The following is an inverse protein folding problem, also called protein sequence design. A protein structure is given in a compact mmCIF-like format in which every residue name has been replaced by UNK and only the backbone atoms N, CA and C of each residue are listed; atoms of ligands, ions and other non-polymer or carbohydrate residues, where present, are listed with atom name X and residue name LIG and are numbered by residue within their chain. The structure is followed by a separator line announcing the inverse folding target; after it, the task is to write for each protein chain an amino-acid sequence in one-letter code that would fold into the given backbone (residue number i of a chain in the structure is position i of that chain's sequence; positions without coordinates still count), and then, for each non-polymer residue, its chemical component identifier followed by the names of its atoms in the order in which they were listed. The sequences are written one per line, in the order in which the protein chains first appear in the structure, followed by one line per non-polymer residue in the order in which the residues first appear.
data_IF_468902283980
#
_entry.id   IF_468902283980
#
_cell.length_a   1.000
_cell.length_b   1.000
_cell.length_c   1.000
_cell.angle_alpha   90.00
_cell.angle_beta   90.00
_cell.angle_gamma   90.00
#
_symmetry.space_group_name_H-M   'P 1'
#
loop_
_entity.id
_entity.type
_entity.pdbx_description
1 polymer ?
#
# COMPACT_ATOMS: atom_id res chain seq x y z
N UNK A 1 20.98 -24.66 -6.26
CA UNK A 1 19.62 -23.47 -5.84
C UNK A 1 19.10 -23.02 -5.04
N UNK A 2 18.82 -21.82 -5.50
CA UNK A 2 18.44 -21.15 -4.05
C UNK A 2 17.50 -21.88 -3.20
N UNK A 3 17.81 -21.04 -1.80
CA UNK A 3 16.70 -21.91 -0.51
C UNK A 3 15.44 -21.33 -0.34
N UNK A 4 14.76 -22.30 -0.72
CA UNK A 4 12.81 -22.11 -0.56
C UNK A 4 12.52 -21.48 0.99
N UNK A 5 12.23 -20.14 1.24
CA UNK A 5 11.73 -19.43 2.53
C UNK A 5 10.69 -20.00 2.84
N UNK A 6 9.77 -19.66 2.01
CA UNK A 6 8.15 -19.56 2.32
C UNK A 6 7.42 -20.68 0.88
N UNK A 7 6.52 -21.59 1.28
CA UNK A 7 5.76 -22.39 -0.05
C UNK A 7 4.18 -22.37 1.32
N UNK A 8 3.47 -21.41 0.17
CA UNK A 8 1.85 -21.89 0.44
C UNK A 8 1.37 -23.07 -0.57
N UNK A 9 1.36 -24.08 -0.09
CA UNK A 9 0.24 -25.09 -1.13
C UNK A 9 -0.92 -25.31 -1.43
N UNK A 10 -1.69 -24.79 -2.34
CA UNK A 10 -2.96 -25.40 -2.39
C UNK A 10 -3.87 -24.94 -1.65
N UNK A 11 -3.42 -23.49 -1.27
CA UNK A 11 -4.47 -22.79 0.28
C UNK A 11 -5.60 -22.58 -0.41
N UNK A 12 -7.06 -22.95 -0.04
CA UNK A 12 -8.32 -22.56 -0.21
C UNK A 12 -9.13 -21.70 0.77
N UNK A 13 -9.53 -20.77 0.61
CA UNK A 13 -10.42 -20.14 1.41
C UNK A 13 -11.88 -20.06 1.13
N UNK A 14 -12.97 -19.69 1.60
CA UNK A 14 -14.45 -19.70 1.36
C UNK A 14 -14.85 -19.42 2.38
N UNK A 15 -15.50 -18.07 1.90
CA UNK A 15 -16.13 -16.91 2.86
C UNK A 15 -17.89 -17.40 2.50
N UNK A 16 -18.88 -17.18 3.34
CA UNK A 16 -20.65 -17.42 2.97
C UNK A 16 -20.61 -16.06 1.86
N UNK A 17 -20.70 -17.20 0.38
CA UNK A 17 -21.05 -16.79 -0.77
C UNK A 17 -19.73 -16.52 -1.49
N UNK A 18 -18.68 -16.86 -1.37
CA UNK A 18 -17.44 -16.58 -2.02
C UNK A 18 -16.57 -17.46 -1.84
N UNK A 19 -15.45 -17.98 -2.88
CA UNK A 19 -14.43 -18.72 -2.59
C UNK A 19 -13.33 -17.65 -3.21
N UNK A 20 -12.63 -16.82 -2.20
CA UNK A 20 -11.78 -16.15 -2.01
C UNK A 20 -10.62 -16.34 -2.65
N UNK A 21 -10.27 -17.68 -2.23
CA UNK A 21 -9.01 -18.30 -3.04
C UNK A 21 -8.87 -19.96 -2.88
N UNK A 22 -8.71 -20.00 -3.84
CA UNK A 22 -8.88 -21.54 -4.73
C UNK A 22 -7.79 -22.48 -5.29
N UNK A 23 -7.14 -23.16 -4.36
CA UNK A 23 -5.91 -23.95 -4.79
C UNK A 23 -4.63 -23.08 -5.22
N UNK A 24 -4.54 -21.93 -4.42
CA UNK A 24 -3.58 -20.97 -4.51
C UNK A 24 -2.38 -21.56 -4.34
N UNK A 25 -0.87 -21.68 -5.19
CA UNK A 25 0.37 -21.68 -4.77
C UNK A 25 1.41 -20.69 -4.74
N UNK A 26 2.43 -20.27 -3.86
CA UNK A 26 3.11 -19.14 -3.68
C UNK A 26 4.72 -20.04 -2.94
N UNK A 27 5.62 -19.48 -3.84
CA UNK A 27 6.75 -20.02 -3.81
C UNK A 27 7.85 -18.76 -3.41
N UNK A 28 8.51 -18.23 -2.24
CA UNK A 28 9.09 -17.34 -2.30
C UNK A 28 10.71 -17.87 -1.68
N UNK A 29 11.78 -17.49 -2.40
CA UNK A 29 13.58 -17.77 -2.22
C UNK A 29 14.13 -16.89 -1.14
N UNK A 30 14.62 -17.11 -0.24
CA UNK A 30 15.46 -16.47 0.83
C UNK A 30 16.54 -15.17 -0.08
N UNK A 31 15.95 -13.93 0.40
CA UNK A 31 16.62 -13.12 -0.08
C UNK A 31 16.03 -12.23 -1.48
N UNK A 32 14.95 -13.49 -1.76
CA UNK A 32 14.46 -12.71 -2.97
C UNK A 32 13.46 -10.90 -2.67
N UNK A 33 13.02 -9.95 -3.27
CA UNK A 33 11.47 -9.42 -3.25
C UNK A 33 10.69 -10.23 -4.53
N UNK A 34 9.63 -10.34 -3.66
CA UNK A 34 8.70 -11.32 -4.59
C UNK A 34 7.62 -10.49 -4.76
N UNK A 35 7.11 -10.19 -6.09
CA UNK A 35 5.71 -9.32 -6.05
C UNK A 35 4.55 -10.42 -6.01
N UNK A 36 3.57 -9.88 -5.58
CA UNK A 36 1.84 -10.48 -5.66
C UNK A 36 1.69 -9.17 -6.27
N UNK A 37 0.62 -9.67 -7.63
CA UNK A 37 0.30 -8.91 -8.23
C UNK A 37 -1.23 -9.67 -8.62
N UNK A 38 -2.13 -8.92 -8.91
CA UNK A 38 -3.94 -9.27 -9.50
C UNK A 38 -4.87 -8.01 -10.04
N UNK A 39 -6.03 -8.31 -10.08
CA UNK A 39 -7.12 -7.35 -9.63
C UNK A 39 -7.31 -7.03 -8.15
N UNK A 40 -8.48 -5.98 -8.20
CA UNK A 40 -8.69 -6.16 -6.56
C UNK A 40 -9.88 -6.96 -6.47
N UNK A 41 -10.33 -7.47 -5.63
CA UNK A 41 -10.56 -8.88 -4.95
C UNK A 41 -10.45 -10.03 -5.71
N UNK A 42 -9.23 -10.42 -6.40
CA UNK A 42 -8.26 -11.49 -6.84
C UNK A 42 -7.68 -12.47 -5.79
N UNK A 43 -7.86 -11.72 -4.26
CA UNK A 43 -7.61 -13.06 -3.12
C UNK A 43 -5.71 -11.98 -2.35
N UNK A 44 -5.61 -11.38 -3.09
CA UNK A 44 -4.18 -11.08 -2.37
C UNK A 44 -4.15 -11.05 -1.01
N UNK A 45 -4.94 -9.91 -1.05
CA UNK A 45 -4.90 -9.68 0.77
C UNK A 45 -5.49 -10.67 1.89
N UNK A 46 -5.89 -11.70 0.99
CA UNK A 46 -6.78 -12.52 1.98
C UNK A 46 -5.66 -13.61 1.98
N UNK A 47 -4.78 -14.11 0.83
CA UNK A 47 -3.74 -15.00 1.03
C UNK A 47 -2.69 -14.43 1.86
N UNK A 48 -2.84 -12.85 1.82
CA UNK A 48 -1.75 -12.70 3.46
C UNK A 48 -2.07 -12.41 4.68
N UNK A 49 -3.36 -12.57 4.43
CA UNK A 49 -3.94 -12.57 6.08
C UNK A 49 -4.18 -14.37 6.71
N UNK A 50 -4.21 -15.23 5.42
CA UNK A 50 -3.94 -17.09 5.65
C UNK A 50 -2.48 -16.55 6.45
N UNK A 51 -1.64 -16.27 5.57
CA UNK A 51 0.08 -16.38 6.08
C UNK A 51 0.12 -15.54 7.58
N UNK A 52 -0.48 -14.54 7.87
CA UNK A 52 0.04 -13.93 9.01
C UNK A 52 -1.06 -14.39 10.16
N UNK A 53 -2.07 -15.10 9.91
CA UNK A 53 -2.47 -15.96 11.17
C UNK A 53 -3.68 -15.17 11.43
N UNK A 54 -3.91 -13.72 10.75
CA UNK A 54 -5.36 -13.21 10.78
C UNK A 54 -6.55 -14.66 10.31
N UNK A 55 -6.19 -15.16 9.66
CA UNK A 55 -7.37 -16.42 9.17
C UNK A 55 -6.40 -17.26 10.05
N UNK A 56 -7.03 -18.22 11.03
CA UNK A 56 -6.36 -19.40 11.70
C UNK A 56 -6.60 -20.44 11.30
N UNK A 57 -5.37 -21.34 11.63
CA UNK A 57 -5.54 -22.48 11.30
C UNK A 57 -6.58 -23.37 11.39
N UNK A 58 -7.06 -23.83 10.32
CA UNK A 58 -8.26 -25.08 10.30
C UNK A 58 -9.28 -24.09 9.61
N UNK A 59 -9.25 -22.71 9.34
CA UNK A 59 -10.49 -21.95 8.66
C UNK A 59 -10.01 -21.78 7.07
N UNK A 60 -9.09 -22.39 6.50
CA UNK A 60 -8.57 -22.39 5.73
C UNK A 60 -8.34 -23.99 5.16
N UNK A 61 -8.27 -24.57 3.44
CA UNK A 61 -7.21 -25.87 3.47
C UNK A 61 -5.88 -25.00 3.04
N UNK A 62 -5.02 -26.71 2.74
CA UNK A 62 -3.78 -26.33 2.19
C UNK A 62 -2.79 -25.87 3.52
N UNK A 63 -1.48 -25.67 3.21
CA UNK A 63 -0.34 -25.82 3.47
C UNK A 63 0.61 -24.68 3.93
N UNK A 64 0.89 -24.23 4.92
CA UNK A 64 2.11 -23.29 4.79
C UNK A 64 3.32 -23.93 5.25
N UNK A 65 4.38 -24.07 4.56
CA UNK A 65 5.98 -24.55 5.05
C UNK A 65 6.67 -22.98 4.98
N UNK A 66 7.34 -23.01 5.93
CA UNK A 66 8.40 -21.77 6.31
C UNK A 66 9.68 -22.30 6.63
N UNK A 67 10.47 -21.45 6.50
CA UNK A 67 12.13 -22.48 6.44
C UNK A 67 12.00 -24.03 6.12
N UNK A 68 11.17 -24.72 5.69
CA UNK A 68 11.34 -26.06 5.34
C UNK A 68 10.46 -26.85 6.54
N UNK A 69 9.48 -26.02 7.33
CA UNK A 69 8.64 -26.98 8.58
C UNK A 69 7.30 -26.37 8.06
N UNK A 70 6.03 -27.13 8.77
CA UNK A 70 5.05 -27.07 8.23
C UNK A 70 4.47 -26.09 9.50
N UNK A 71 3.94 -25.14 9.14
CA UNK A 71 3.59 -23.55 10.37
C UNK A 71 2.06 -24.08 10.24
N UNK A 72 1.58 -23.70 11.56
CA UNK A 72 -0.22 -23.99 11.96
C UNK A 72 -0.23 -22.46 13.11
N UNK A 73 -0.57 -21.15 11.99
CA UNK A 73 -1.13 -20.23 12.76
C UNK A 73 -2.56 -19.82 13.08
N UNK A 74 -2.69 -19.78 14.57
CA UNK A 74 -3.55 -19.78 15.03
C UNK A 74 -4.04 -18.44 15.14
N UNK A 75 -3.11 -17.56 15.93
CA UNK A 75 -2.87 -15.96 15.94
C UNK A 75 -1.56 -14.91 15.28
N UNK A 76 -2.08 -13.53 14.92
CA UNK A 76 -0.69 -12.82 14.08
C UNK A 76 0.37 -13.18 14.85
N UNK A 77 0.23 -13.35 16.28
CA UNK A 77 1.39 -13.79 17.07
C UNK A 77 2.25 -14.97 16.94
N UNK A 78 1.86 -15.83 16.27
CA UNK A 78 2.86 -17.06 15.79
C UNK A 78 3.13 -16.70 14.73
N UNK A 79 2.75 -15.88 14.00
CA UNK A 79 3.57 -15.62 12.64
C UNK A 79 4.64 -14.66 12.67
N UNK A 80 4.42 -13.50 13.52
CA UNK A 80 5.68 -12.98 14.01
C UNK A 80 6.85 -13.45 14.97
N UNK A 81 6.03 -14.51 15.99
CA UNK A 81 7.45 -15.16 16.09
C UNK A 81 8.11 -16.03 15.17
N UNK A 82 7.65 -16.54 14.45
CA UNK A 82 8.75 -16.74 12.97
C UNK A 82 9.28 -15.88 12.32
N UNK A 83 8.73 -14.49 12.77
CA UNK A 83 9.45 -13.24 11.93
C UNK A 83 9.01 -13.19 10.29
N UNK A 84 7.94 -13.50 10.10
CA UNK A 84 6.93 -13.30 9.43
C UNK A 84 6.40 -12.09 9.88
N UNK A 85 6.52 -10.64 9.49
CA UNK A 85 5.63 -9.11 9.61
C UNK A 85 4.40 -9.17 8.86
N UNK A 86 3.58 -8.44 8.52
CA UNK A 86 2.62 -7.62 7.64
C UNK A 86 2.63 -5.89 7.70
N UNK A 87 3.31 -5.33 7.08
CA UNK A 87 2.94 -3.88 7.24
C UNK A 87 1.47 -3.56 5.97
N UNK A 88 0.39 -3.44 7.04
CA UNK A 88 -0.69 -3.07 6.13
C UNK A 88 -1.04 -1.85 5.28
N UNK A 89 -1.88 -1.99 3.83
CA UNK A 89 -1.85 -0.83 3.58
C UNK A 89 -2.27 0.82 4.33
N UNK A 90 -3.10 0.22 5.11
CA UNK A 90 -3.34 1.09 6.23
C UNK A 90 -2.94 1.84 7.35
N UNK A 91 -1.57 2.93 7.53
CA UNK A 91 -0.88 3.11 8.91
C UNK A 91 -1.55 2.66 9.95
N UNK A 92 -1.27 1.59 10.67
CA UNK A 92 -1.57 1.19 11.83
C UNK A 92 -1.16 1.78 13.13
N UNK A 93 -0.90 3.10 12.94
CA UNK A 93 -0.10 4.08 13.74
C UNK A 93 -1.15 5.12 14.64
N UNK A 94 -0.83 5.12 16.18
CA UNK A 94 -1.80 6.28 16.71
C UNK A 94 -0.87 7.20 17.25
N UNK A 95 -1.69 8.41 16.44
CA UNK A 95 -0.82 9.70 16.00
C UNK A 95 -0.89 10.85 17.03
N UNK A 96 -1.48 9.96 18.47
CA UNK A 96 -1.31 11.02 19.97
C UNK A 96 0.04 10.78 20.53
N UNK A 97 0.33 9.34 20.04
CA UNK A 97 1.37 8.52 20.45
C UNK A 97 2.74 9.04 19.87
N UNK A 98 3.98 8.84 20.60
CA UNK A 98 5.42 8.73 19.82
C UNK A 98 5.49 7.85 19.16
N UNK A 99 6.65 7.95 18.15
CA UNK A 99 7.15 7.15 17.57
C UNK A 99 7.52 6.33 18.51
N UNK A 100 8.12 5.70 19.35
CA UNK A 100 8.89 4.96 20.06
C UNK A 100 7.84 4.41 20.73
N UNK A 101 6.41 4.62 21.30
CA UNK A 101 5.42 4.39 22.06
C UNK A 101 4.54 3.30 20.80
N UNK A 102 4.71 4.03 19.53
CA UNK A 102 3.59 3.14 18.60
C UNK A 102 5.00 2.41 18.07
N UNK A 103 6.01 2.21 18.13
CA UNK A 103 6.81 0.50 17.95
C UNK A 103 6.92 -0.38 18.66
N UNK A 104 7.03 0.30 20.17
CA UNK A 104 6.87 -0.88 21.28
C UNK A 104 5.64 -1.15 21.88
N UNK A 105 4.67 -0.67 21.22
CA UNK A 105 3.47 -1.03 21.69
C UNK A 105 2.98 -2.18 22.17
N UNK A 106 2.89 -2.70 23.85
CA UNK A 106 2.58 -3.85 23.57
C UNK A 106 3.73 -4.73 24.03
N UNK A 107 5.25 -4.24 23.52
CA UNK A 107 6.42 -4.98 23.61
C UNK A 107 8.02 -3.78 24.11
N UNK A 108 7.24 -3.21 25.30
CA UNK A 108 7.80 -1.84 25.97
C UNK A 108 9.24 -2.89 26.47
N UNK A 109 10.18 -2.29 26.54
CA UNK A 109 11.45 -2.66 27.62
C UNK A 109 11.07 -2.32 28.72
N UNK A 110 11.83 -3.21 29.80
CA UNK A 110 11.83 -3.39 31.17
C UNK A 110 11.20 -4.49 31.75
N UNK A 111 10.78 -4.04 33.35
CA UNK A 111 10.64 -6.16 33.90
C UNK A 111 9.02 -5.97 33.57
N UNK A 112 8.42 -7.47 34.35
CA UNK A 112 6.81 -7.06 34.70
C UNK A 112 6.63 -5.99 35.39
N UNK A 113 7.00 -5.21 35.74
CA UNK A 113 6.47 -4.32 37.19
C UNK A 113 6.82 -2.88 36.47
N UNK A 114 7.52 -2.71 35.46
CA UNK A 114 7.78 -0.96 34.81
C UNK A 114 8.55 -1.34 33.94
N UNK A 115 7.84 -0.36 33.02
CA UNK A 115 8.33 0.38 31.54
C UNK A 115 9.19 1.19 32.05
N UNK A 116 10.82 0.40 31.07
CA UNK A 116 12.20 1.25 30.86
C UNK A 116 11.97 1.82 29.70
N UNK A 117 11.33 3.39 29.49
CA UNK A 117 11.07 4.02 28.81
C UNK A 117 12.61 4.71 27.92
N UNK A 118 13.53 4.87 28.73
CA UNK A 118 14.98 5.18 28.21
C UNK A 118 15.21 3.76 27.57
N UNK A 119 15.37 2.92 27.20
CA UNK A 119 15.79 1.50 26.86
C UNK A 119 14.66 1.84 25.40
N UNK A 120 13.69 1.55 25.54
CA UNK A 120 12.71 1.71 24.73
C UNK A 120 13.04 2.79 23.58
N UNK A 121 13.04 4.14 23.94
CA UNK A 121 13.26 4.97 23.00
C UNK A 121 14.60 4.73 22.32
N UNK A 122 15.22 4.24 23.62
CA UNK A 122 17.23 4.20 22.84
C UNK A 122 17.26 3.02 21.36
N UNK A 123 16.01 1.88 21.42
CA UNK A 123 16.24 1.09 20.71
C UNK A 123 15.40 1.27 19.32
N UNK A 124 14.15 2.42 19.85
CA UNK A 124 13.08 2.89 18.72
C UNK A 124 14.51 3.41 17.79
N UNK A 125 15.49 4.72 18.26
CA UNK A 125 15.91 5.18 17.80
C UNK A 125 17.31 4.59 16.91
N UNK A 126 17.37 3.34 17.19
CA UNK A 126 18.39 2.45 16.33
C UNK A 126 17.96 2.05 14.85
N UNK A 127 16.47 1.49 15.34
CA UNK A 127 16.10 1.47 13.66
C UNK A 127 15.61 2.12 13.11
N UNK A 128 14.93 3.20 13.58
CA UNK A 128 14.81 4.99 12.81
C UNK A 128 15.81 5.00 11.78
N UNK A 129 17.55 4.78 12.95
CA UNK A 129 18.34 4.98 11.87
C UNK A 129 18.72 4.25 10.76
N UNK A 130 18.38 2.93 10.60
CA UNK A 130 18.67 1.86 9.91
C UNK A 130 17.45 2.45 8.79
N UNK A 131 16.24 2.77 8.87
CA UNK A 131 15.59 3.22 7.75
C UNK A 131 15.87 4.61 7.22
N UNK A 132 16.69 5.22 7.68
CA UNK A 132 16.95 6.52 7.16
C UNK A 132 16.33 7.50 7.68
N UNK A 133 15.26 7.59 8.35
CA UNK A 133 14.31 8.16 9.48
C UNK A 133 15.42 9.22 10.25
N UNK A 134 15.49 10.35 10.61
CA UNK A 134 16.15 11.62 11.60
C UNK A 134 15.86 12.09 12.70
N UNK A 135 13.94 11.68 12.81
CA UNK A 135 13.58 12.29 13.76
C UNK A 135 13.49 12.01 14.78
N UNK A 136 13.35 12.22 16.37
CA UNK A 136 13.56 11.71 17.50
C UNK A 136 12.72 10.57 17.63
N UNK A 137 12.62 9.45 18.15
CA UNK A 137 11.54 8.54 18.68
C UNK A 137 10.80 9.25 19.69
N UNK A 138 11.00 10.11 20.21
CA UNK A 138 9.73 11.44 21.55
C UNK A 138 8.83 11.98 19.84
N UNK A 139 9.13 12.28 18.73
CA UNK A 139 8.42 12.97 17.94
C UNK A 139 6.79 12.40 17.93
N UNK A 140 6.17 12.84 18.09
CA UNK A 140 4.65 12.39 18.01
C UNK A 140 3.97 11.96 16.36
N UNK A 141 3.47 11.36 16.19
CA UNK A 141 2.79 10.42 15.07
C UNK A 141 2.37 11.34 13.78
N UNK A 142 1.46 12.42 14.61
CA UNK A 142 1.18 13.34 13.60
C UNK A 142 1.72 14.81 13.46
N UNK A 143 3.08 14.82 14.14
CA UNK A 143 3.50 15.70 13.86
C UNK A 143 4.50 15.77 12.65
N UNK A 144 4.56 14.45 11.74
CA UNK A 144 5.71 13.57 10.67
C UNK A 144 4.40 13.41 9.27
N UNK A 145 5.12 13.66 8.15
CA UNK A 145 4.16 13.53 7.10
C UNK A 145 4.19 11.86 6.56
N UNK A 146 3.08 11.58 5.57
CA UNK A 146 2.45 10.60 5.42
C UNK A 146 3.85 9.20 5.22
N UNK A 147 5.03 9.88 4.26
CA UNK A 147 5.96 9.33 4.11
C UNK A 147 6.58 8.74 5.28
N UNK A 148 7.26 9.68 6.10
CA UNK A 148 8.02 9.21 7.15
C UNK A 148 7.29 8.52 8.30
N UNK A 149 5.97 8.20 8.35
CA UNK A 149 5.05 7.01 8.74
C UNK A 149 5.36 5.97 8.23
N UNK A 150 5.04 6.35 6.94
CA UNK A 150 5.38 4.87 6.36
C UNK A 150 6.85 3.70 6.72
N UNK A 151 7.61 4.73 6.88
CA UNK A 151 9.31 4.63 7.38
C UNK A 151 9.08 4.00 8.98
N UNK A 152 8.28 4.13 9.84
CA UNK A 152 8.16 4.15 11.07
C UNK A 152 7.18 2.59 11.39
N UNK A 153 6.63 2.11 10.19
CA UNK A 153 5.57 1.22 10.51
C UNK A 153 7.16 0.06 10.10
N UNK A 154 7.71 0.26 9.22
CA UNK A 154 8.90 -0.89 8.74
C UNK A 154 10.06 -0.68 9.73
N UNK A 155 10.36 0.25 10.38
CA UNK A 155 10.97 0.33 11.74
C UNK A 155 10.39 -0.50 12.55
N UNK A 156 9.38 -0.51 12.96
CA UNK A 156 8.46 -1.15 13.99
C UNK A 156 8.83 -3.00 13.17
N UNK A 157 8.48 -2.77 12.17
CA UNK A 157 8.46 -4.54 11.61
C UNK A 157 9.90 -5.25 11.97
N UNK A 158 11.36 -4.18 11.83
CA UNK A 158 12.22 -4.65 11.95
C UNK A 158 12.40 -4.82 13.23
N UNK A 159 11.89 -4.04 14.47
CA UNK A 159 12.29 -3.89 15.46
C UNK A 159 11.41 -5.65 16.48
N UNK A 160 10.73 -5.91 15.35
CA UNK A 160 10.27 -7.61 15.88
C UNK A 160 10.72 -8.55 14.94
N UNK A 161 12.32 -8.11 14.73
CA UNK A 161 13.29 -9.50 14.21
C UNK A 161 12.76 -9.89 12.71
N UNK A 162 12.07 -9.42 12.07
CA UNK A 162 11.16 -9.90 11.34
C UNK A 162 11.98 -10.10 9.92
N UNK A 163 12.04 -11.12 9.40
CA UNK A 163 12.73 -12.59 8.51
C UNK A 163 11.86 -12.62 7.11
N UNK A 164 10.71 -12.43 6.86
CA UNK A 164 10.06 -12.19 5.99
C UNK A 164 8.94 -10.93 6.27
N UNK A 165 9.21 -9.94 5.48
CA UNK A 165 8.46 -8.75 5.29
C UNK A 165 7.43 -8.36 4.46
N UNK A 166 6.12 -8.41 4.69
CA UNK A 166 5.03 -8.50 4.05
C UNK A 166 4.40 -6.84 3.43
N UNK A 167 4.55 -6.56 2.44
CA UNK A 167 4.33 -4.87 2.25
C UNK A 167 2.77 -5.13 1.54
N UNK A 168 1.36 -4.62 2.22
CA UNK A 168 0.49 -4.14 0.96
C UNK A 168 0.15 -2.72 1.01
N UNK A 169 0.42 -2.66 -0.57
CA UNK A 169 0.24 -1.25 -0.96
C UNK A 169 1.20 0.29 -0.76
N UNK A 170 2.72 -0.33 -0.31
CA UNK A 170 3.33 0.36 0.49
C UNK A 170 3.66 1.93 -0.11
N UNK A 171 3.39 2.11 -1.15
CA UNK A 171 3.20 3.32 -1.90
C UNK A 171 2.11 4.37 -2.20
N UNK A 172 0.92 3.49 -1.99
CA UNK A 172 0.05 4.24 -2.34
C UNK A 172 -0.89 5.57 -1.91
N UNK A 173 -0.31 5.88 -0.78
CA UNK A 173 -0.50 7.37 -0.27
C UNK A 173 0.96 8.00 -0.26
N UNK A 174 2.37 7.59 -1.15
CA UNK A 174 3.04 8.34 -0.88
C UNK A 174 3.22 9.00 -1.84
N UNK A 175 4.29 10.55 -2.22
CA UNK A 175 4.36 11.21 -3.59
C UNK A 175 5.47 10.44 -4.25
N UNK A 176 5.62 10.74 -5.27
CA UNK A 176 6.65 10.22 -6.28
C UNK A 176 8.43 9.92 -5.46
N UNK A 177 8.67 10.57 -4.75
CA UNK A 177 10.05 11.09 -4.20
C UNK A 177 9.85 10.26 -2.58
N UNK A 178 8.98 10.18 -2.35
CA UNK A 178 9.11 9.25 -0.90
C UNK A 178 8.76 7.40 -1.41
N UNK A 179 7.83 7.71 -2.71
CA UNK A 179 8.08 6.08 -3.18
C UNK A 179 8.98 5.57 -3.26
N UNK A 180 10.06 6.12 -4.65
CA UNK A 180 11.46 5.68 -4.89
C UNK A 180 12.73 5.72 -3.78
N UNK A 181 12.43 6.30 -2.51
CA UNK A 181 13.09 6.27 -1.51
C UNK A 181 13.24 4.62 -1.02
N UNK A 182 11.41 4.65 -0.79
CA UNK A 182 10.81 3.34 -0.07
C UNK A 182 11.30 2.17 -1.05
N UNK A 183 11.37 2.60 -2.47
CA UNK A 183 11.80 0.91 -2.95
C UNK A 183 13.43 0.81 -3.16
N UNK A 184 14.34 1.96 -3.13
CA UNK A 184 15.62 2.19 -2.98
C UNK A 184 15.82 1.29 -1.37
N UNK A 185 14.95 1.42 -0.15
CA UNK A 185 15.40 1.07 1.06
C UNK A 185 15.14 -0.44 0.89
N UNK A 186 13.65 -0.51 0.10
CA UNK A 186 13.58 -2.27 -0.40
C UNK A 186 14.83 -3.12 -0.62
N UNK A 187 15.43 -2.24 -1.75
CA UNK A 187 16.65 -2.93 -2.47
C UNK A 187 18.10 -2.59 -1.49
N UNK A 188 18.05 -2.30 -0.30
CA UNK A 188 18.94 -2.23 0.44
C UNK A 188 18.92 -3.45 1.48
N UNK A 189 17.49 -3.86 2.33
CA UNK A 189 17.44 -4.55 3.19
C UNK A 189 17.40 -6.03 1.99
N UNK A 190 17.42 -6.13 0.83
CA UNK A 190 17.51 -7.14 0.34
C UNK A 190 19.13 -7.74 0.04
N UNK A 191 20.06 -6.59 -0.56
CA UNK A 191 21.13 -6.79 -0.41
C UNK A 191 21.85 -7.54 1.05
N UNK A 192 21.46 -7.24 2.00
CA UNK A 192 21.40 -7.35 3.48
C UNK A 192 20.31 -8.83 3.87
N UNK A 193 20.09 -9.60 2.72
CA UNK A 193 19.68 -10.91 3.21
C UNK A 193 18.27 -10.78 3.33
N UNK A 194 17.38 -9.97 3.33
CA UNK A 194 16.33 -9.63 3.72
C UNK A 194 15.27 -10.20 2.96
N UNK A 195 14.36 -10.90 3.08
CA UNK A 195 13.37 -11.64 1.68
C UNK A 195 11.67 -10.41 2.32
N UNK A 196 11.25 -10.14 1.28
CA UNK A 196 9.97 -9.22 1.08
C UNK A 196 9.25 -10.22 -0.29
N UNK A 197 7.95 -9.37 0.33
CA UNK A 197 6.67 -9.71 -0.53
C UNK A 197 5.51 -7.95 -0.81
N UNK A 198 6.08 -8.33 -1.53
CA UNK A 198 5.16 -6.41 -1.92
C UNK A 198 3.98 -6.62 -2.65
N UNK A 199 2.81 -6.30 -2.52
CA UNK A 199 1.57 -6.29 -3.11
C UNK A 199 1.20 -4.80 -3.54
N UNK A 200 1.53 -4.69 -4.65
CA UNK A 200 0.98 -3.47 -5.59
C UNK A 200 0.18 -3.45 -6.67
N UNK A 201 -0.36 -2.33 -7.03
CA UNK A 201 -0.89 -2.42 -8.55
C UNK A 201 -0.31 -1.63 -9.56
N UNK A 202 1.12 -1.08 -9.01
CA UNK A 202 1.79 0.12 -9.56
C UNK A 202 2.80 -0.53 -10.43
N UNK A 203 2.64 -1.14 -11.76
CA UNK A 203 3.96 -2.59 -12.36
C UNK A 203 4.95 -1.65 -12.14
N UNK A 204 5.23 -0.78 -12.67
CA UNK A 204 6.23 0.26 -12.66
C UNK A 204 7.13 -0.45 -11.43
N UNK A 205 6.64 0.35 -10.17
CA UNK A 205 7.49 -0.06 -9.19
C UNK A 205 7.97 -1.32 -8.64
N UNK A 206 6.77 -2.22 -8.89
CA UNK A 206 7.70 -4.12 -9.28
C UNK A 206 8.09 -3.95 -10.39
N UNK A 207 7.92 -3.61 -11.38
CA UNK A 207 9.02 -4.07 -12.64
C UNK A 207 10.89 -3.62 -11.88
N UNK A 208 10.84 -2.55 -11.57
CA UNK A 208 12.12 -1.89 -10.62
C UNK A 208 12.28 -2.79 -9.65
N UNK A 209 11.74 -3.13 -8.70
CA UNK A 209 12.52 -4.01 -7.60
C UNK A 209 12.01 -5.48 -7.51
N UNK A 210 11.14 -6.32 -7.70
CA UNK A 210 10.88 -7.37 -7.96
C UNK A 210 11.93 -8.62 -8.68
N UNK A 211 12.31 -9.30 -8.00
CA UNK A 211 12.91 -10.69 -8.77
C UNK A 211 11.94 -11.93 -9.57
N UNK A 212 10.61 -11.87 -9.40
CA UNK A 212 9.66 -12.59 -9.32
C UNK A 212 8.03 -12.27 -8.95
N UNK A 213 7.56 -12.30 -9.94
CA UNK A 213 6.11 -11.81 -9.64
C UNK A 213 5.21 -12.99 -9.72
N UNK A 214 4.29 -13.15 -8.74
CA UNK A 214 3.25 -14.21 -8.94
C UNK A 214 2.05 -13.10 -9.31
N UNK A 215 1.27 -13.78 -10.16
CA UNK A 215 -0.02 -13.30 -10.49
C UNK A 215 -1.37 -14.15 -10.07
N UNK A 216 -2.19 -13.29 -9.42
CA UNK A 216 -3.22 -14.15 -8.89
C UNK A 216 -4.38 -13.01 -9.80
N UNK A 217 -5.30 -14.42 -9.95
CA UNK A 217 -6.54 -14.04 -10.63
C UNK A 217 -7.54 -14.59 -10.42
N UNK A 218 -9.35 -14.44 -10.09
CA UNK A 218 -10.45 -15.18 -9.59
C UNK A 218 -9.73 -16.44 -8.30
N UNK A 219 -9.10 -15.86 -7.78
CA UNK A 219 -9.10 -16.55 -6.42
C UNK A 219 -7.64 -17.82 -7.05
N UNK A 220 -6.96 -17.29 -7.65
CA UNK A 220 -6.11 -18.65 -7.86
C UNK A 220 -4.97 -17.87 -9.15
N UNK A 221 -3.70 -18.82 -8.47
CA UNK A 221 -2.76 -18.73 -9.10
C UNK A 221 -2.64 -18.84 -10.59
N UNK A 222 -2.27 -18.22 -11.53
CA UNK A 222 -2.03 -17.81 -12.76
C UNK A 222 -0.40 -18.89 -13.04
N UNK A 223 0.16 -17.95 -12.71
CA UNK A 223 1.67 -18.04 -13.08
C UNK A 223 2.69 -17.23 -12.08
N UNK A 224 4.15 -17.74 -12.65
CA UNK A 224 5.35 -16.90 -11.87
C UNK A 224 5.83 -16.73 -12.60
N UNK A 225 6.12 -15.83 -12.46
CA UNK A 225 7.41 -15.07 -13.88
C UNK A 225 8.59 -14.58 -13.13
N UNK A 226 9.66 -15.10 -13.38
CA UNK A 226 11.30 -14.80 -12.86
C UNK A 226 12.16 -13.70 -13.65
N UNK A 227 12.37 -12.44 -13.09
CA UNK A 227 12.71 -11.52 -13.81
C UNK A 227 14.42 -11.82 -14.72
N UNK A 228 14.81 -12.93 -14.45
CA UNK A 228 15.99 -13.88 -15.42
C UNK A 228 16.08 -14.35 -16.56
N UNK A 229 14.68 -14.87 -16.52
CA UNK A 229 14.23 -16.07 -17.60
C UNK A 229 12.88 -15.26 -18.56
N UNK A 230 12.07 -14.63 -17.68
CA UNK A 230 10.86 -14.52 -18.51
C UNK A 230 10.86 -13.09 -18.94
N UNK A 231 9.91 -12.26 -19.95
CA UNK A 231 9.32 -11.21 -20.01
C UNK A 231 8.65 -9.82 -18.87
N UNK A 232 8.99 -9.36 -18.20
CA UNK A 232 9.28 -8.61 -17.13
C UNK A 232 7.97 -7.30 -17.28
N UNK A 233 7.73 -7.17 -18.59
CA UNK A 233 7.11 -5.96 -19.51
C UNK A 233 5.55 -5.87 -18.43
N UNK A 234 5.74 -4.65 -18.37
CA UNK A 234 3.86 -4.55 -17.82
C UNK A 234 2.93 -4.94 -18.75
N UNK A 235 2.92 -5.20 -20.23
CA UNK A 235 2.37 -5.66 -20.69
C UNK A 235 1.74 -7.12 -20.09
N UNK A 236 2.76 -7.63 -20.40
CA UNK A 236 3.32 -9.02 -19.89
C UNK A 236 2.38 -9.39 -18.45
N UNK A 237 2.27 -8.63 -17.37
CA UNK A 237 1.99 -8.70 -16.36
C UNK A 237 0.57 -8.49 -16.56
N UNK A 238 -0.09 -7.69 -17.26
CA UNK A 238 -1.05 -6.79 -17.33
C UNK A 238 -2.15 -8.12 -17.81
N UNK A 239 -1.09 -8.84 -19.17
CA UNK A 239 -1.97 -9.67 -19.63
C UNK A 239 -2.33 -11.13 -18.61
N UNK A 240 -1.44 -11.56 -18.19
CA UNK A 240 -1.25 -12.26 -17.34
C UNK A 240 -2.62 -11.90 -16.08
N UNK A 241 -2.89 -10.49 -15.35
CA UNK A 241 -3.90 -9.92 -14.46
C UNK A 241 -5.20 -10.66 -15.39
N UNK A 242 -5.43 -10.21 -16.09
CA UNK A 242 -6.33 -9.59 -16.81
C UNK A 242 -6.62 -10.65 -17.97
N UNK A 243 -6.07 -11.69 -17.86
CA UNK A 243 -6.64 -12.97 -19.32
C UNK A 243 -6.55 -12.79 -20.46
N UNK A 244 -6.58 -11.17 -21.25
CA UNK A 244 -6.41 -11.56 -22.57
C UNK A 244 -5.55 -10.28 -22.94
N UNK A 245 -5.10 -9.64 -23.88
CA UNK A 245 -4.24 -8.85 -24.53
C UNK A 245 -5.02 -7.77 -24.60
N UNK A 246 -5.28 -7.12 -23.64
CA UNK A 246 -5.22 -5.38 -24.00
C UNK A 246 -4.57 -4.65 -25.15
N UNK A 247 -5.33 -4.65 -25.93
CA UNK A 247 -4.76 -3.98 -27.30
C UNK A 247 -5.21 -2.35 -27.36
N UNK A 248 -5.90 -1.43 -26.47
CA UNK A 248 -6.14 -0.94 -26.30
C UNK A 248 -6.69 -0.29 -24.98
N UNK A 249 -5.56 0.47 -24.24
CA UNK A 249 -5.17 0.77 -22.56
C UNK A 249 -6.45 1.52 -22.63
N UNK A 250 -6.16 2.92 -23.76
CA UNK A 250 -7.50 3.82 -24.04
C UNK A 250 -8.37 4.01 -24.73
N UNK A 251 -9.33 3.14 -25.16
CA UNK A 251 -10.60 2.45 -26.52
C UNK A 251 -10.72 4.35 -27.15
N UNK A 252 -10.79 4.67 -28.06
CA UNK A 252 -11.42 5.88 -28.61
C UNK A 252 -13.09 5.60 -28.23
N UNK A 253 -13.85 6.15 -27.91
CA UNK A 253 -15.64 6.30 -28.07
C UNK A 253 -15.65 6.42 -28.80
N UNK A 254 -16.00 6.34 -29.90
CA UNK A 254 -16.76 6.40 -31.04
C UNK A 254 -18.25 7.01 -30.57
N UNK A 255 -18.93 8.03 -31.67
CA UNK A 255 -20.38 8.05 -31.30
C UNK A 255 -20.63 9.46 -30.43
N UNK A 256 -19.73 9.44 -29.49
CA UNK A 256 -19.46 10.38 -28.45
C UNK A 256 -19.65 12.04 -29.05
N UNK A 257 -21.20 12.31 -29.34
CA UNK A 257 -21.54 13.89 -29.48
C UNK A 257 -21.24 14.83 -28.16
N UNK A 258 -20.31 15.88 -27.91
CA UNK A 258 -20.28 16.43 -26.88
C UNK A 258 -21.25 17.66 -27.13
N UNK A 259 -21.86 18.02 -26.17
CA UNK A 259 -23.17 19.01 -26.80
C UNK A 259 -22.55 20.32 -26.18
N UNK A 260 -23.59 21.15 -25.44
CA UNK A 260 -23.47 22.91 -25.01
C UNK A 260 -22.98 22.24 -23.37
N UNK A 261 -22.82 23.48 -22.96
CA UNK A 261 -21.87 23.35 -21.74
C UNK A 261 -23.42 23.34 -20.31
N UNK A 262 -22.78 22.34 -19.43
CA UNK A 262 -23.80 21.69 -18.29
C UNK A 262 -23.54 22.24 -17.24
N UNK A 263 -21.85 22.82 -17.09
CA UNK A 263 -21.47 23.40 -16.11
C UNK A 263 -19.85 24.17 -16.31
N UNK A 264 -20.18 25.00 -16.22
CA UNK A 264 -19.14 26.52 -15.89
C UNK A 264 -18.55 26.51 -14.54
N UNK A 265 -17.07 26.88 -14.07
CA UNK A 265 -16.86 27.02 -12.65
C UNK A 265 -15.63 28.40 -12.93
N UNK A 266 -15.79 29.46 -12.65
CA UNK A 266 -15.40 30.72 -12.94
C UNK A 266 -14.76 31.59 -11.54
N UNK A 267 -13.51 31.59 -11.83
CA UNK A 267 -12.64 32.37 -10.57
C UNK A 267 -13.10 31.68 -9.41
N UNK A 268 -13.16 30.83 -9.17
CA UNK A 268 -13.04 29.85 -8.10
C UNK A 268 -11.55 29.71 -6.89
N UNK A 269 -12.32 30.26 -5.70
CA UNK A 269 -10.83 30.49 -4.53
C UNK A 269 -11.55 29.93 -3.43
N UNK A 270 -10.47 29.04 -2.53
CA UNK A 270 -11.25 28.45 -1.37
C UNK A 270 -9.77 28.50 -0.78
N UNK A 271 -9.78 28.46 0.76
CA UNK A 271 -9.07 28.64 1.47
C UNK A 271 -9.23 27.84 2.62
N UNK A 272 -8.24 27.44 3.13
CA UNK A 272 -7.92 26.09 3.94
C UNK A 272 -8.87 26.39 5.64
N UNK A 273 -9.89 25.50 5.70
CA UNK A 273 -10.78 26.07 7.20
C UNK A 273 -10.30 26.18 8.20
N UNK A 274 -8.92 25.60 8.31
CA UNK A 274 -8.30 26.04 10.21
C UNK A 274 -6.94 27.21 9.85
N UNK A 275 -6.58 27.22 8.72
CA UNK A 275 -5.52 28.49 8.01
C UNK A 275 -6.19 29.52 7.14
N UNK A 276 -6.72 30.24 7.50
CA UNK A 276 -7.72 31.02 6.37
C UNK A 276 -7.24 32.21 5.71
N UNK A 277 -5.94 32.26 6.14
CA UNK A 277 -4.78 33.19 5.19
C UNK A 277 -3.71 32.11 3.49
N UNK A 278 -4.11 30.60 3.94
CA UNK A 278 -3.85 29.40 3.48
C UNK A 278 -4.96 29.37 2.15
N UNK A 279 -4.50 29.79 0.92
CA UNK A 279 -5.54 29.37 -0.34
C UNK A 279 -4.79 28.13 -0.62
N UNK A 280 -6.03 27.49 -0.80
CA UNK A 280 -5.77 25.91 -1.60
C UNK A 280 -6.03 25.69 -2.92
N UNK A 281 -7.14 27.08 -2.92
CA UNK A 281 -7.75 26.45 -4.94
C UNK A 281 -7.81 28.27 -5.06
N UNK A 282 -6.72 28.42 -6.22
CA UNK A 282 -6.77 29.77 -6.68
C UNK A 282 -7.11 29.75 -8.16
N UNK A 283 -7.87 30.45 -8.22
CA UNK A 283 -8.69 31.10 -9.24
C UNK A 283 -8.88 30.34 -10.72
N UNK A 284 -9.55 29.10 -10.17
CA UNK A 284 -9.69 28.02 -10.98
C UNK A 284 -10.73 28.19 -11.78
N UNK A 285 -11.04 28.20 -13.30
CA UNK A 285 -12.24 27.96 -13.94
C UNK A 285 -11.95 26.81 -15.29
N UNK A 286 -13.02 26.28 -15.48
CA UNK A 286 -13.70 25.09 -16.06
C UNK A 286 -14.77 24.99 -17.05
N UNK A 287 -15.10 24.08 -17.97
CA UNK A 287 -16.15 24.26 -18.29
C UNK A 287 -16.48 22.09 -18.29
N UNK A 288 -17.23 22.25 -18.38
CA UNK A 288 -17.89 20.75 -18.48
C UNK A 288 -19.09 20.70 -19.37
N UNK A 289 -19.25 20.07 -20.60
CA UNK A 289 -19.97 19.77 -21.88
C UNK A 289 -20.83 18.70 -21.64
N UNK A 290 -22.26 18.34 -22.20
CA UNK A 290 -23.36 17.50 -22.03
C UNK A 290 -22.56 16.01 -22.99
N UNK A 291 -22.21 14.96 -22.40
CA UNK A 291 -21.62 14.09 -22.90
C UNK A 291 -20.12 14.07 -22.84
N UNK A 292 -19.67 14.99 -22.21
CA UNK A 292 -18.37 15.31 -21.98
C UNK A 292 -17.99 14.23 -20.66
N UNK A 293 -16.50 14.00 -20.40
CA UNK A 293 -16.01 13.64 -19.20
C UNK A 293 -14.66 14.50 -19.11
N UNK A 294 -14.58 15.25 -18.17
CA UNK A 294 -13.37 16.50 -17.78
C UNK A 294 -12.54 15.19 -17.10
N UNK A 295 -11.64 15.53 -16.80
CA UNK A 295 -10.41 14.47 -16.45
C UNK A 295 -9.50 15.99 -15.48
N UNK A 296 -9.51 15.85 -14.09
CA UNK A 296 -8.91 16.96 -13.21
C UNK A 296 -7.82 15.85 -12.54
N UNK A 297 -6.21 16.44 -13.06
CA UNK A 297 -5.38 15.84 -12.87
C UNK A 297 -4.35 16.86 -11.77
N UNK A 298 -3.54 16.30 -11.37
CA UNK A 298 -2.21 17.11 -10.42
C UNK A 298 -1.49 16.06 -9.43
N UNK A 299 -0.62 16.85 -8.64
CA UNK A 299 0.30 16.22 -7.99
C UNK A 299 -0.32 16.56 -6.83
N UNK A 300 0.22 14.83 -5.52
CA UNK A 300 -0.30 15.22 -4.35
C UNK A 300 -0.24 16.53 -3.74
N UNK A 301 -1.71 17.20 -2.74
CA UNK A 301 -1.51 18.48 -2.15
C UNK A 301 -1.87 19.53 -3.42
N UNK A 302 -2.21 19.35 -4.80
CA UNK A 302 -2.80 20.17 -5.62
C UNK A 302 -3.57 20.97 -5.69
N UNK A 303 -4.73 20.69 -4.53
CA UNK A 303 -5.47 21.27 -4.30
C UNK A 303 -7.12 20.40 -5.06
N UNK A 304 -6.87 18.74 -5.44
CA UNK A 304 -8.07 19.11 -6.28
C UNK A 304 -9.54 18.26 -5.61
N UNK A 305 -8.77 17.67 -4.56
CA UNK A 305 -9.82 17.28 -3.44
C UNK A 305 -10.52 18.49 -2.91
N UNK A 306 -10.13 19.43 -2.58
CA UNK A 306 -10.31 20.55 -1.92
C UNK A 306 -11.47 21.29 -2.91
N UNK A 307 -10.76 21.71 -4.62
CA UNK A 307 -11.81 21.95 -5.18
C UNK A 307 -13.13 21.52 -5.49
N UNK A 308 -13.22 19.74 -5.74
CA UNK A 308 -14.15 19.15 -6.07
C UNK A 308 -15.56 19.39 -4.30
N UNK A 309 -14.83 19.02 -3.60
CA UNK A 309 -15.46 19.34 -2.28
C UNK A 309 -16.24 20.77 -2.31
N UNK A 310 -15.53 21.66 -2.29
CA UNK A 310 -15.91 23.27 -2.40
C UNK A 310 -16.95 23.20 -3.07
N UNK A 311 -16.96 22.84 -4.42
CA UNK A 311 -17.83 22.54 -4.90
C UNK A 311 -19.50 22.01 -4.70
N UNK A 312 -18.66 21.07 -4.37
CA UNK A 312 -20.42 19.88 -3.89
C UNK A 312 -20.46 20.24 -2.40
N UNK A 313 -21.67 21.62 -2.39
CA UNK A 313 -22.27 21.68 -1.10
C UNK A 313 -21.29 22.80 -0.11
N UNK A 314 -20.30 22.99 -0.64
CA UNK A 314 -19.27 23.79 -0.10
C UNK A 314 -18.77 23.24 1.28
N UNK A 315 -18.87 21.82 1.19
CA UNK A 315 -18.27 20.84 2.50
C UNK A 315 -16.81 21.22 2.54
N UNK A 316 -16.03 21.96 1.99
CA UNK A 316 -14.49 21.98 2.49
C UNK A 316 -14.52 23.39 2.36
N UNK A 317 -13.40 24.32 2.68
CA UNK A 317 -13.34 25.67 2.94
C UNK A 317 -13.71 26.89 3.37
N UNK A 318 -13.30 27.36 3.56
CA UNK A 318 -13.26 28.93 4.03
C UNK A 318 -13.32 30.34 3.01
N UNK A 319 -13.92 31.54 3.04
CA UNK A 319 -13.80 32.45 1.94
C UNK A 319 -14.14 32.24 0.92
N UNK A 320 -14.90 31.23 0.27
CA UNK A 320 -15.10 30.45 -0.96
C UNK A 320 -15.45 31.80 -1.71
N UNK A 321 -15.24 31.95 -3.00
CA UNK A 321 -15.54 32.72 -3.92
C UNK A 321 -15.42 32.40 -5.03
N UNK A 322 -16.24 32.94 -6.27
CA UNK A 322 -16.07 32.47 -7.52
C UNK A 322 -18.02 32.27 -7.84
N UNK A 323 -17.80 31.88 -9.01
CA UNK A 323 -19.16 31.24 -9.46
C UNK A 323 -19.33 29.90 -10.57
N UNK A 324 -20.52 29.31 -10.15
CA UNK A 324 -20.78 28.10 -10.28
C UNK A 324 -21.85 28.34 -11.16
N UNK A 325 -22.02 27.95 -12.78
CA UNK A 325 -23.48 28.30 -13.59
C UNK A 325 -23.90 26.26 -13.70
N UNK A 326 -24.90 25.94 -13.44
CA UNK A 326 -25.59 25.07 -14.01
C UNK A 326 -26.22 25.01 -15.43
N UNK A 327 -26.11 24.84 -16.51
CA UNK A 327 -26.93 24.52 -17.43
C UNK A 327 -27.13 26.42 -18.25
N UNK A 328 -26.39 27.21 -17.54
CA UNK A 328 -26.09 28.65 -17.82
C UNK A 328 -26.40 29.69 -17.05
N UNK A 329 -27.30 29.27 -15.62
CA UNK A 329 -27.79 29.78 -14.85
C UNK A 329 -27.15 29.76 -13.58
#
# INVERSE_FOLDING_TARGET
MAKILLEMKNITKTFPGVKALDNVNLQVEEGEIHALVGENGAGKSTLMNVLSGIYPYGTYDGNIIYNGEICKFNTIKDSEEKGIVIIHQELALIPYMTIGENMYLGNERGSSLSINWNETYGEADKYLKIVGLEESSRTLIKDIGVGKQQLVEIAKALAKNAKLLILDEPTASLNEDDSQALLELLLKFKKQGMTSIIISHKLNEISYVADKITVIRDGSTIETLDKKKDDFSEQRIIQGMVGREMTDRFPKRPGVKIGDVSMEVKNWNVYHPLYSERKVVDNVSFKVHKGEVVGISGLMGAGRTELAMSIFGKSYGTKISGQVFMNGK
#
